data_IF_756979992960
#
_entry.id   IF_756979992960
#
_cell.length_a   1.000
_cell.length_b   1.000
_cell.length_c   1.000
_cell.angle_alpha   90.00
_cell.angle_beta   90.00
_cell.angle_gamma   90.00
#
_symmetry.space_group_name_H-M   'P 1'
#
loop_
_entity.id
_entity.type
_entity.pdbx_description
1 polymer ?
#
# COMPACT_ATOMS: atom_id res chain seq x y z
N UNK A 1 -10.29 39.87 9.89
CA UNK A 1 -11.19 38.58 10.58
C UNK A 1 -10.02 38.39 11.88
N UNK A 2 -9.09 38.71 12.69
CA UNK A 2 -8.38 38.94 13.92
C UNK A 2 -8.93 40.01 14.46
N UNK A 3 -8.90 41.07 14.03
CA UNK A 3 -9.19 42.70 14.61
C UNK A 3 -11.18 42.66 15.12
N UNK A 4 -11.69 41.56 14.55
CA UNK A 4 -13.40 41.29 14.84
C UNK A 4 -13.12 40.47 15.70
N UNK A 5 -12.56 39.41 16.02
CA UNK A 5 -12.25 38.08 16.94
C UNK A 5 -11.77 38.92 18.20
N UNK A 6 -10.90 39.79 18.00
CA UNK A 6 -9.93 40.48 19.50
C UNK A 6 -11.66 41.43 19.96
N UNK A 7 -11.99 42.44 19.16
CA UNK A 7 -12.94 43.38 19.77
C UNK A 7 -14.48 42.22 19.94
N UNK A 8 -14.98 41.10 19.88
CA UNK A 8 -15.61 40.21 20.30
C UNK A 8 -15.00 40.09 21.92
N UNK A 9 -13.73 39.59 22.12
CA UNK A 9 -13.27 39.15 23.13
C UNK A 9 -13.17 40.40 24.14
N UNK A 10 -12.92 41.70 23.74
CA UNK A 10 -12.90 42.61 24.95
C UNK A 10 -14.50 43.13 24.81
N UNK A 11 -15.28 43.08 24.11
CA UNK A 11 -16.39 43.41 24.35
C UNK A 11 -17.49 42.24 25.51
N UNK A 12 -17.26 40.86 25.49
CA UNK A 12 -17.66 40.04 25.95
C UNK A 12 -16.90 39.44 27.24
N UNK A 13 -15.48 40.47 27.34
CA UNK A 13 -14.48 39.86 28.34
C UNK A 13 -14.15 38.45 28.39
N UNK A 14 -13.97 37.90 27.21
CA UNK A 14 -13.95 36.28 26.95
C UNK A 14 -12.32 36.00 26.35
N UNK A 15 -11.45 34.98 26.87
CA UNK A 15 -10.22 34.92 26.79
C UNK A 15 -10.14 34.67 24.98
N UNK A 16 -9.17 35.75 24.58
CA UNK A 16 -8.77 35.51 23.42
C UNK A 16 -7.59 34.62 22.85
N UNK A 17 -7.74 33.65 21.64
CA UNK A 17 -6.89 32.68 21.33
C UNK A 17 -7.26 32.27 20.22
N UNK A 18 -6.04 33.01 19.13
CA UNK A 18 -6.05 33.34 17.90
C UNK A 18 -4.32 33.06 17.48
N UNK A 19 -4.37 32.38 16.04
CA UNK A 19 -3.08 32.25 15.47
C UNK A 19 -3.34 33.43 14.12
N UNK A 20 -2.22 34.04 13.95
CA UNK A 20 -2.33 35.17 12.91
C UNK A 20 -0.68 34.98 12.41
N UNK A 21 -0.88 36.47 11.42
CA UNK A 21 0.66 36.64 10.81
C UNK A 21 0.80 37.75 11.30
N UNK A 22 1.79 38.31 11.85
CA UNK A 22 2.35 39.46 12.31
C UNK A 22 3.65 40.18 11.61
N UNK A 23 3.82 41.30 11.32
CA UNK A 23 4.96 41.97 10.88
C UNK A 23 5.84 42.24 12.46
N UNK A 24 7.24 41.79 12.43
CA UNK A 24 8.12 42.24 13.04
C UNK A 24 8.02 43.88 13.16
N UNK A 25 8.99 44.39 14.25
CA UNK A 25 9.43 45.58 13.49
C UNK A 25 10.49 46.04 12.82
N UNK A 26 11.15 44.97 12.23
CA UNK A 26 11.97 44.24 11.15
C UNK A 26 11.74 44.28 10.03
N UNK A 27 10.58 44.00 10.07
CA UNK A 27 9.41 44.00 8.33
C UNK A 27 9.18 42.03 8.55
N UNK A 28 10.14 41.42 8.96
CA UNK A 28 9.98 39.92 8.62
C UNK A 28 8.47 39.77 9.11
N UNK A 29 7.86 38.59 8.52
CA UNK A 29 6.80 38.14 8.34
C UNK A 29 6.03 36.94 9.89
N UNK A 30 6.13 36.96 10.89
CA UNK A 30 5.90 35.96 11.86
C UNK A 30 4.69 35.21 11.99
N UNK A 31 3.93 33.96 11.88
CA UNK A 31 3.09 33.18 12.85
C UNK A 31 3.33 33.25 14.11
N UNK A 32 2.55 33.70 14.90
CA UNK A 32 2.11 34.01 16.17
C UNK A 32 0.54 33.24 17.18
N UNK A 33 1.45 32.71 17.91
CA UNK A 33 -0.47 32.56 18.79
C UNK A 33 -0.38 33.45 20.10
N UNK A 34 -1.36 34.11 19.57
CA UNK A 34 -1.77 34.77 20.86
C UNK A 34 -2.59 34.27 21.36
N UNK A 35 -2.64 33.85 23.28
CA UNK A 35 -3.42 33.67 24.22
C UNK A 35 -3.64 34.97 24.85
N UNK A 36 -4.30 36.20 25.33
CA UNK A 36 -4.80 36.93 26.05
C UNK A 36 -6.04 36.69 26.50
N UNK A 37 -6.30 37.38 27.79
CA UNK A 37 -7.73 37.76 28.67
C UNK A 37 -7.71 39.36 29.22
N UNK A 38 -8.87 39.71 28.19
CA UNK A 38 -9.24 41.13 28.76
C UNK A 38 -9.65 41.13 29.84
N UNK A 39 -9.65 42.19 30.91
CA UNK A 39 -10.09 42.46 32.33
C UNK A 39 -10.48 43.78 32.22
N UNK A 40 -11.44 44.13 32.69
CA UNK A 40 -11.99 45.58 33.39
C UNK A 40 -11.59 46.09 34.50
N UNK A 41 -10.93 46.93 34.83
CA UNK A 41 -10.11 47.45 35.96
C UNK A 41 -11.54 48.41 36.69
N UNK A 42 -11.20 48.92 37.94
CA UNK A 42 -12.05 49.63 38.70
C UNK A 42 -11.96 51.63 38.00
N UNK A 43 -11.08 51.26 37.52
CA UNK A 43 -11.41 52.50 36.55
C UNK A 43 -11.97 52.51 35.05
N UNK A 44 -12.85 51.85 34.83
CA UNK A 44 -13.09 51.54 33.61
C UNK A 44 -12.52 51.26 32.73
N UNK A 45 -10.80 51.06 32.82
CA UNK A 45 -9.71 50.59 31.71
C UNK A 45 -9.79 48.90 31.23
N UNK A 46 -9.53 48.77 30.39
CA UNK A 46 -9.53 47.69 29.78
C UNK A 46 -8.24 47.52 29.48
N UNK A 47 -7.78 46.33 30.26
CA UNK A 47 -6.12 45.80 30.49
C UNK A 47 -6.24 44.33 29.22
N UNK A 48 -5.26 43.97 29.16
CA UNK A 48 -5.05 43.06 28.45
C UNK A 48 -3.53 41.88 29.09
N UNK A 49 -4.02 41.03 29.84
CA UNK A 49 -2.86 40.11 30.41
C UNK A 49 -2.49 38.53 29.17
N UNK A 50 -1.86 38.41 28.58
CA UNK A 50 -1.49 37.24 27.82
C UNK A 50 -0.11 36.83 27.43
N UNK A 51 0.50 36.23 26.20
CA UNK A 51 1.19 35.80 25.75
C UNK A 51 1.28 35.63 24.16
N UNK A 52 2.33 35.71 23.98
CA UNK A 52 2.04 36.10 22.45
C UNK A 52 3.72 35.40 21.92
N UNK A 53 3.01 34.00 21.59
CA UNK A 53 3.93 32.81 21.03
C UNK A 53 4.69 32.94 19.19
N UNK A 54 6.09 33.04 19.17
CA UNK A 54 6.42 32.74 18.51
C UNK A 54 6.47 31.46 17.64
N UNK A 55 4.97 30.77 16.40
CA UNK A 55 5.44 29.54 16.25
C UNK A 55 5.42 29.66 14.92
N UNK A 56 6.43 29.81 14.41
CA UNK A 56 6.92 30.53 12.91
C UNK A 56 7.40 28.83 12.09
N UNK A 57 8.42 28.74 13.04
CA UNK A 57 9.18 27.59 12.95
C UNK A 57 8.33 26.03 12.48
N UNK A 58 7.30 26.27 14.15
CA UNK A 58 6.38 25.08 13.68
C UNK A 58 5.31 24.81 12.52
N UNK A 59 5.10 25.73 12.38
CA UNK A 59 4.13 26.25 10.73
C UNK A 59 5.22 25.85 9.74
N UNK A 60 6.13 26.32 9.79
CA UNK A 60 7.38 25.75 8.36
C UNK A 60 7.74 24.33 8.72
N UNK A 61 7.68 23.49 9.69
CA UNK A 61 8.04 22.01 9.69
C UNK A 61 6.78 21.46 9.30
N UNK A 62 5.50 22.12 9.98
CA UNK A 62 4.30 21.50 9.70
C UNK A 62 3.87 21.98 7.64
N UNK A 63 4.24 22.71 7.43
CA UNK A 63 4.17 22.68 5.89
C UNK A 63 5.01 21.81 5.13
N UNK A 64 5.49 21.93 5.36
CA UNK A 64 7.26 21.03 4.98
C UNK A 64 6.79 19.51 4.82
N UNK A 65 6.50 19.33 6.05
CA UNK A 65 5.47 17.91 6.45
C UNK A 65 4.71 17.83 5.58
N UNK A 66 3.68 18.60 5.29
CA UNK A 66 2.50 18.05 4.41
C UNK A 66 3.06 18.29 3.02
N UNK A 67 3.70 19.02 3.00
CA UNK A 67 4.67 19.13 1.01
C UNK A 67 5.54 17.84 0.78
N UNK A 68 6.14 17.58 1.40
CA UNK A 68 6.63 16.16 1.92
C UNK A 68 6.03 14.74 1.61
N UNK A 69 4.93 14.61 2.26
CA UNK A 69 3.84 13.73 2.25
C UNK A 69 3.38 13.56 0.49
N UNK A 70 2.87 14.84 0.49
CA UNK A 70 2.38 14.89 -1.14
C UNK A 70 3.03 14.70 -1.87
N UNK A 71 4.13 14.91 -2.00
CA UNK A 71 5.39 14.35 -3.17
C UNK A 71 5.20 12.57 -2.93
N UNK A 72 5.49 12.23 -1.72
CA UNK A 72 5.76 10.80 -1.63
C UNK A 72 4.35 10.38 -1.97
N UNK A 73 3.06 10.55 -1.89
CA UNK A 73 2.17 10.19 -2.36
C UNK A 73 1.90 10.13 -4.06
N UNK A 74 2.08 11.06 -4.37
CA UNK A 74 2.05 11.18 -5.90
C UNK A 74 3.26 10.38 -6.71
N UNK A 75 4.55 10.38 -5.88
CA UNK A 75 5.28 9.11 -6.45
C UNK A 75 5.21 7.74 -6.66
N UNK A 76 4.84 7.66 -4.96
CA UNK A 76 3.79 5.98 -4.89
C UNK A 76 2.64 5.47 -5.75
N UNK A 77 1.64 6.76 -6.33
CA UNK A 77 0.51 6.69 -7.45
C UNK A 77 1.15 6.24 -8.57
N UNK A 78 2.27 7.46 -9.08
CA UNK A 78 3.19 7.00 -10.38
C UNK A 78 3.80 5.95 -10.57
N UNK A 79 4.50 5.35 -9.45
CA UNK A 79 5.18 4.24 -9.28
C UNK A 79 4.16 3.02 -9.49
N UNK A 80 2.85 2.93 -8.96
CA UNK A 80 2.14 2.22 -8.77
C UNK A 80 1.49 1.86 -10.40
N UNK A 81 1.24 3.18 -11.61
CA UNK A 81 0.61 3.17 -12.14
C UNK A 81 1.65 2.51 -13.40
N UNK A 82 2.97 3.09 -13.09
CA UNK A 82 3.85 2.50 -13.98
C UNK A 82 3.51 1.12 -14.29
N UNK A 83 3.70 0.14 -13.16
CA UNK A 83 3.83 -1.34 -12.97
C UNK A 83 2.88 -2.12 -13.65
N UNK A 84 1.51 -1.25 -12.95
CA UNK A 84 0.10 -1.60 -13.80
C UNK A 84 0.37 -1.63 -15.36
N UNK A 85 1.21 -1.33 -16.18
CA UNK A 85 0.94 -0.43 -17.03
C UNK A 85 2.20 -1.49 -17.86
N UNK A 86 3.24 -1.61 -17.19
CA UNK A 86 4.27 -2.06 -17.34
C UNK A 86 4.10 -3.76 -17.05
N UNK A 87 3.15 -4.20 -16.55
CA UNK A 87 3.01 -5.86 -16.67
C UNK A 87 2.07 -6.27 -17.44
N UNK A 88 0.90 -5.27 -17.88
CA UNK A 88 -0.19 -5.77 -18.77
C UNK A 88 0.72 -5.53 -20.20
N UNK A 89 2.14 -4.56 -20.62
CA UNK A 89 2.79 -4.75 -21.85
C UNK A 89 3.64 -5.85 -21.95
N UNK A 90 3.99 -6.52 -20.76
CA UNK A 90 5.04 -7.59 -20.87
C UNK A 90 4.13 -8.83 -20.70
N UNK A 91 2.66 -8.72 -20.49
CA UNK A 91 1.71 -10.05 -20.41
C UNK A 91 1.81 -10.56 -21.74
N UNK A 92 1.46 -9.37 -22.56
CA UNK A 92 0.74 -9.74 -24.07
C UNK A 92 1.89 -10.73 -24.93
N UNK A 93 3.64 -10.24 -24.89
CA UNK A 93 4.13 -10.95 -25.69
C UNK A 93 4.57 -12.30 -24.67
N UNK A 94 4.47 -12.11 -23.70
CA UNK A 94 4.96 -12.99 -22.80
C UNK A 94 3.98 -14.78 -22.73
N UNK A 95 2.63 -14.01 -23.29
CA UNK A 95 1.68 -15.24 -23.15
C UNK A 95 1.49 -15.87 -25.17
N UNK A 96 1.88 -14.78 -25.73
CA UNK A 96 2.39 -15.54 -27.31
C UNK A 96 3.77 -16.37 -27.19
N UNK A 97 4.64 -15.82 -26.22
CA UNK A 97 5.73 -17.21 -26.27
C UNK A 97 5.41 -18.33 -25.29
N UNK A 98 4.98 -18.48 -24.85
CA UNK A 98 4.00 -19.19 -23.79
C UNK A 98 3.20 -20.10 -24.86
N UNK A 99 1.76 -19.42 -25.80
CA UNK A 99 0.91 -20.08 -26.65
C UNK A 99 2.14 -20.77 -27.60
N UNK A 100 2.76 -20.40 -28.36
CA UNK A 100 3.73 -21.17 -29.01
C UNK A 100 4.89 -21.86 -28.64
N UNK A 101 5.05 -22.13 -27.52
CA UNK A 101 5.86 -23.04 -26.88
C UNK A 101 4.83 -24.24 -26.51
N UNK A 102 3.65 -23.66 -26.20
CA UNK A 102 2.89 -24.84 -26.20
C UNK A 102 2.00 -25.58 -27.40
N UNK A 103 2.34 -24.53 -28.30
CA UNK A 103 1.76 -25.50 -29.75
C UNK A 103 2.77 -26.71 -29.66
N UNK A 104 4.34 -25.84 -29.89
CA UNK A 104 5.34 -26.78 -30.02
C UNK A 104 5.54 -27.88 -29.43
N UNK A 105 4.86 -27.99 -28.08
CA UNK A 105 4.88 -29.06 -26.89
C UNK A 105 4.07 -30.48 -27.38
N UNK A 106 3.55 -29.99 -29.18
CA UNK A 106 2.14 -31.33 -29.18
C UNK A 106 2.77 -31.85 -30.36
N UNK A 107 3.74 -31.17 -30.96
CA UNK A 107 4.73 -32.25 -31.74
C UNK A 107 5.30 -32.91 -31.77
N UNK A 108 5.15 -34.30 -32.52
CA UNK A 108 5.79 -35.59 -31.69
C UNK A 108 7.04 -35.93 -32.63
N UNK A 109 7.35 -35.20 -33.52
CA UNK A 109 8.40 -35.20 -34.45
C UNK A 109 9.77 -34.65 -33.71
N UNK A 110 9.17 -33.69 -32.54
CA UNK A 110 10.50 -33.31 -31.76
C UNK A 110 11.72 -34.10 -31.23
N UNK A 111 12.57 -33.93 -31.45
CA UNK A 111 13.43 -34.35 -30.66
C UNK A 111 13.65 -34.48 -29.26
N UNK A 112 14.11 -35.45 -27.97
CA UNK A 112 14.18 -35.68 -27.31
C UNK A 112 14.74 -33.93 -26.48
N UNK A 113 15.77 -33.22 -26.46
CA UNK A 113 16.47 -32.46 -26.75
C UNK A 113 15.81 -31.16 -26.92
N UNK A 114 14.69 -31.13 -28.17
CA UNK A 114 13.99 -29.95 -28.17
C UNK A 114 13.01 -29.86 -27.59
N UNK A 115 12.32 -30.83 -27.10
CA UNK A 115 11.21 -30.83 -25.66
C UNK A 115 11.57 -30.33 -24.97
N UNK A 116 13.01 -30.83 -24.04
CA UNK A 116 13.63 -29.93 -23.31
C UNK A 116 13.89 -28.61 -22.69
N UNK A 117 14.10 -27.88 -24.48
CA UNK A 117 14.41 -26.76 -24.87
C UNK A 117 12.86 -26.05 -24.54
N UNK A 118 11.92 -26.52 -24.98
CA UNK A 118 10.46 -25.89 -24.92
C UNK A 118 10.16 -25.99 -23.90
N UNK A 119 10.26 -27.09 -22.71
CA UNK A 119 9.49 -27.37 -21.75
C UNK A 119 10.21 -26.16 -20.87
N UNK A 120 12.01 -25.93 -21.40
CA UNK A 120 12.59 -24.46 -20.12
C UNK A 120 12.05 -23.68 -20.41
N UNK A 121 12.15 -23.08 -22.02
CA UNK A 121 11.49 -21.81 -22.42
C UNK A 121 9.87 -22.17 -21.14
N UNK A 122 8.85 -22.74 -21.13
CA UNK A 122 8.03 -22.71 -20.84
C UNK A 122 8.01 -22.35 -19.30
N UNK A 123 8.77 -23.40 -18.47
CA UNK A 123 8.71 -22.82 -17.46
C UNK A 123 9.71 -21.29 -16.66
N UNK A 124 10.85 -20.89 -18.01
CA UNK A 124 10.96 -19.51 -17.51
C UNK A 124 9.92 -18.67 -17.61
N UNK A 125 9.03 -18.64 -18.86
CA UNK A 125 8.15 -17.51 -19.16
C UNK A 125 6.84 -17.74 -17.69
N UNK A 126 6.26 -18.97 -17.16
CA UNK A 126 5.40 -19.17 -16.48
C UNK A 126 6.08 -18.59 -15.14
N UNK A 127 7.10 -19.08 -14.31
CA UNK A 127 8.35 -18.01 -13.35
C UNK A 127 8.24 -16.26 -13.32
N UNK A 128 8.47 -16.46 -15.18
CA UNK A 128 8.41 -14.42 -15.44
C UNK A 128 6.82 -13.88 -14.65
N UNK A 129 6.14 -14.99 -15.34
CA UNK A 129 4.96 -13.86 -15.01
C UNK A 129 4.26 -13.98 -13.60
N UNK A 130 4.78 -15.26 -13.09
CA UNK A 130 4.46 -15.03 -11.20
C UNK A 130 5.14 -14.06 -10.83
N UNK A 131 6.59 -13.34 -10.94
CA UNK A 131 7.29 -12.15 -10.39
C UNK A 131 6.68 -11.59 -10.96
N UNK A 132 6.20 -10.63 -11.99
CA UNK A 132 5.77 -9.91 -12.80
C UNK A 132 4.16 -9.49 -11.74
N UNK A 133 3.45 -10.69 -11.85
CA UNK A 133 2.20 -10.65 -10.35
C UNK A 133 2.45 -10.45 -9.77
N UNK A 134 3.71 -10.89 -8.44
CA UNK A 134 3.93 -10.68 -7.40
C UNK A 134 4.34 -9.08 -7.26
N UNK A 135 5.06 -8.20 -8.49
CA UNK A 135 5.45 -7.02 -8.29
C UNK A 135 4.36 -5.96 -8.44
N UNK A 136 2.95 -6.47 -9.05
CA UNK A 136 2.04 -5.69 -8.92
C UNK A 136 1.29 -6.27 -7.94
N UNK A 137 1.18 -7.12 -7.20
CA UNK A 137 0.19 -7.46 -5.74
C UNK A 137 0.97 -6.43 -4.75
N UNK A 138 2.53 -6.43 -4.72
CA UNK A 138 3.08 -5.17 -4.01
C UNK A 138 2.39 -3.70 -4.09
N UNK A 139 2.75 -3.45 -5.41
CA UNK A 139 2.47 -2.64 -5.24
C UNK A 139 0.59 -2.15 -5.59
N UNK A 140 -0.06 -2.84 -5.22
CA UNK A 140 -1.27 -2.64 -5.06
C UNK A 140 -1.19 -2.43 -3.53
N UNK A 141 -0.69 -3.20 -2.98
CA UNK A 141 -0.55 -3.06 -0.85
C UNK A 141 -0.09 -1.92 -0.63
N UNK A 142 0.92 -1.58 -1.05
CA UNK A 142 1.67 -0.13 -0.64
C UNK A 142 0.80 0.96 -1.30
N UNK A 143 0.29 0.66 -2.20
CA UNK A 143 -0.92 2.28 -2.68
C UNK A 143 -2.41 1.73 -1.60
N UNK A 144 -2.26 1.08 -0.92
CA UNK A 144 -3.78 0.58 -0.10
C UNK A 144 -4.78 0.37 -1.13
N UNK A 145 -4.74 0.08 -2.41
CA UNK A 145 -5.84 -0.75 -3.54
C UNK A 145 -6.03 -1.73 -3.10
N UNK A 146 -5.19 -2.95 -2.21
CA UNK A 146 -5.20 -4.15 -2.65
C UNK A 146 -6.29 -4.88 -1.96
N UNK A 147 -7.36 -5.12 -2.47
CA UNK A 147 -8.64 -5.87 -2.15
C UNK A 147 -8.65 -7.68 -1.79
N UNK A 148 -9.28 -8.21 -0.83
CA UNK A 148 -9.03 -9.35 -0.61
C UNK A 148 -10.79 -9.61 -1.48
N UNK A 149 -11.06 -10.22 -2.20
CA UNK A 149 -12.15 -11.28 -2.84
C UNK A 149 -12.53 -12.44 -1.58
N UNK A 150 -12.76 -12.28 -0.68
CA UNK A 150 -13.18 -14.04 0.24
C UNK A 150 -14.71 -14.63 -0.52
N UNK A 151 -14.45 -15.93 -0.66
CA UNK A 151 -15.20 -16.86 -1.26
C UNK A 151 -15.51 -17.75 -0.54
N UNK A 152 -16.73 -18.59 -0.13
CA UNK A 152 -17.02 -19.72 0.59
C UNK A 152 -16.67 -21.03 -0.53
N UNK A 153 -15.36 -21.63 -0.13
CA UNK A 153 -15.22 -22.84 -0.80
C UNK A 153 -14.96 -24.09 0.52
N UNK A 154 -14.70 -24.78 -0.64
CA UNK A 154 -14.72 -26.70 0.04
C UNK A 154 -13.26 -27.25 0.68
N UNK A 155 -12.99 -26.95 1.94
CA UNK A 155 -11.51 -27.04 2.88
C UNK A 155 -11.15 -28.51 1.83
N UNK A 156 -11.54 -29.50 1.66
CA UNK A 156 -11.13 -30.89 1.47
C UNK A 156 -10.54 -30.66 0.16
N UNK A 157 -11.12 -30.31 -0.93
CA UNK A 157 -10.94 -29.85 -2.09
C UNK A 157 -9.42 -29.43 -2.32
N UNK A 158 -9.32 -27.94 -1.93
CA UNK A 158 -8.60 -27.10 -1.93
C UNK A 158 -7.04 -27.89 -1.50
N UNK A 159 -7.18 -28.10 -0.12
CA UNK A 159 -6.25 -28.69 0.51
C UNK A 159 -5.78 -30.16 -0.61
N UNK A 160 -6.50 -30.93 -0.89
CA UNK A 160 -6.20 -32.41 -1.90
C UNK A 160 -5.61 -31.95 -3.07
N UNK A 161 -6.14 -30.85 -3.51
CA UNK A 161 -5.14 -29.91 -4.75
C UNK A 161 -3.70 -29.55 -4.77
N UNK A 162 -3.79 -29.02 -3.14
CA UNK A 162 -2.11 -28.47 -3.11
C UNK A 162 -1.33 -29.33 -2.71
N UNK A 163 -1.71 -30.37 -2.04
CA UNK A 163 -1.06 -31.86 -1.54
C UNK A 163 -0.91 -32.80 -3.02
N UNK A 164 -1.84 -33.01 -4.00
CA UNK A 164 -1.52 -33.43 -5.56
C UNK A 164 -0.61 -32.51 -6.29
N UNK A 165 -0.45 -31.34 -6.05
CA UNK A 165 0.68 -30.54 -6.68
C UNK A 165 2.16 -30.43 -6.40
N UNK A 166 1.93 -30.45 -4.93
CA UNK A 166 3.16 -30.53 -4.29
C UNK A 166 4.25 -32.27 -4.28
N UNK A 167 3.12 -33.14 -4.16
CA UNK A 167 3.38 -34.63 -4.01
C UNK A 167 4.68 -34.72 -5.59
N UNK A 168 4.13 -34.01 -6.72
CA UNK A 168 4.67 -34.66 -8.02
C UNK A 168 6.25 -34.07 -8.24
N UNK A 169 5.73 -32.36 -7.77
CA UNK A 169 6.90 -31.60 -7.54
C UNK A 169 8.21 -32.27 -6.79
N UNK A 170 8.12 -33.01 -5.29
CA UNK A 170 8.91 -33.15 -4.00
C UNK A 170 9.45 -34.89 -4.83
N UNK A 171 8.67 -36.06 -6.17
CA UNK A 171 8.93 -36.88 -6.52
C UNK A 171 9.55 -36.59 -7.48
N UNK A 172 9.34 -35.50 -8.30
CA UNK A 172 10.62 -34.96 -9.24
C UNK A 172 12.01 -34.98 -8.36
N UNK A 173 12.00 -34.11 -7.14
CA UNK A 173 13.46 -33.58 -6.58
C UNK A 173 13.63 -34.87 -6.14
N UNK A 174 13.15 -35.78 -5.86
CA UNK A 174 13.54 -36.62 -4.78
C UNK A 174 13.27 -36.77 -3.25
N UNK A 175 12.26 -35.41 -3.17
CA UNK A 175 12.21 -35.57 -1.52
C UNK A 175 11.03 -35.80 -1.17
N UNK A 176 11.48 -37.03 -0.03
CA UNK A 176 10.20 -37.03 0.80
C UNK A 176 9.04 -35.79 1.16
N UNK A 177 7.97 -36.30 0.52
CA UNK A 177 6.90 -35.17 0.89
C UNK A 177 5.32 -36.15 1.78
N UNK A 178 5.40 -35.62 3.13
CA UNK A 178 4.26 -36.02 4.06
C UNK A 178 3.14 -35.07 4.31
N UNK A 179 2.10 -35.27 4.24
CA UNK A 179 1.24 -34.12 4.62
C UNK A 179 -0.24 -35.04 5.13
N UNK A 180 -0.34 -34.15 6.51
CA UNK A 180 -1.11 -34.93 7.81
C UNK A 180 -1.96 -33.81 8.56
N UNK A 181 -3.52 -33.94 8.45
CA UNK A 181 -4.48 -32.88 8.82
C UNK A 181 -4.66 -33.64 10.14
N UNK A 182 -4.37 -32.83 11.38
CA UNK A 182 -4.81 -32.81 12.46
C UNK A 182 -5.72 -32.08 13.07
N UNK A 183 -6.87 -33.02 13.78
CA UNK A 183 -8.36 -33.09 13.81
C UNK A 183 -9.39 -32.68 13.02
N UNK A 184 -10.58 -32.56 12.95
CA UNK A 184 -11.61 -31.94 11.82
C UNK A 184 -11.29 -30.87 11.20
N UNK A 185 -10.59 -30.67 9.96
CA UNK A 185 -10.62 -29.21 9.55
C UNK A 185 -12.78 -28.42 9.29
N UNK A 186 -12.91 -27.70 9.09
CA UNK A 186 -14.40 -27.13 8.63
C UNK A 186 -14.47 -28.03 7.26
N UNK A 187 -15.82 -28.17 6.74
CA UNK A 187 -16.31 -28.61 4.92
C UNK A 187 -15.92 -27.44 4.76
N UNK A 188 -16.16 -26.46 4.74
CA UNK A 188 -15.87 -25.01 4.10
C UNK A 188 -15.74 -23.70 4.55
N UNK A 189 -14.94 -22.84 4.28
CA UNK A 189 -13.90 -21.63 4.55
C UNK A 189 -14.28 -20.43 3.56
N UNK A 190 -14.40 -19.24 4.26
CA UNK A 190 -14.46 -18.07 3.79
C UNK A 190 -13.18 -17.49 3.77
N UNK A 191 -12.76 -17.54 2.68
CA UNK A 191 -11.27 -16.34 2.51
C UNK A 191 -11.45 -16.66 1.13
N UNK A 192 -10.07 -15.55 0.71
CA UNK A 192 -9.43 -15.37 -0.91
C UNK A 192 -8.65 -16.37 -1.04
N UNK A 193 -9.28 -17.54 -1.81
CA UNK A 193 -9.14 -18.68 -2.01
C UNK A 193 -7.68 -18.49 -2.84
N UNK A 194 -7.22 -17.86 -3.25
CA UNK A 194 -5.98 -17.36 -4.42
C UNK A 194 -5.31 -17.10 -3.80
N UNK A 195 -5.32 -16.02 -2.52
CA UNK A 195 -4.21 -15.45 -1.75
C UNK A 195 -3.95 -16.39 -0.63
N UNK A 196 -4.62 -17.58 0.22
CA UNK A 196 -4.27 -18.05 0.79
C UNK A 196 -3.65 -19.59 -0.26
N UNK A 197 -3.98 -19.60 -1.29
CA UNK A 197 -3.42 -20.74 -2.09
C UNK A 197 -1.72 -20.00 -2.56
N UNK A 198 -1.69 -18.79 -2.84
CA UNK A 198 -0.33 -17.99 -3.09
C UNK A 198 0.48 -17.91 -1.90
N UNK A 199 -0.61 -18.29 -0.29
CA UNK A 199 0.49 -18.31 0.64
C UNK A 199 1.14 -19.50 0.96
N UNK A 200 0.31 -20.85 0.75
CA UNK A 200 1.05 -22.06 0.74
C UNK A 200 1.71 -21.85 -0.29
N UNK A 201 1.75 -21.79 -1.34
CA UNK A 201 2.49 -22.04 -2.14
C UNK A 201 4.13 -21.75 -2.34
N UNK A 202 3.96 -19.95 -1.65
CA UNK A 202 5.28 -20.07 -1.06
C UNK A 202 6.07 -20.42 -0.11
N UNK A 203 4.82 -21.04 0.93
CA UNK A 203 5.55 -21.12 1.74
C UNK A 203 6.53 -23.04 1.46
N UNK A 204 5.90 -23.72 0.77
CA UNK A 204 6.18 -25.31 0.53
C UNK A 204 7.17 -25.32 -0.60
N UNK A 205 6.94 -24.43 -1.78
CA UNK A 205 7.93 -24.22 -3.24
C UNK A 205 9.15 -23.92 -3.15
#
# INVERSE_FOLDING_TARGET
MVLAKELESARNLQPFNHIFRQHTVNGELRWVHCRSMPEQKEDGSLWWDGVILDITAQKQIEEELIRAREVAEVANQAKSAFLANMSHELRTPLNAVLGFAQILSRDLTLTPQQQNQIQSIRRGGEYLLTLINDILDLAKIEAGRFELIPETWNTEGFFRELEQMFRIRAEQKGILFHCETVGQLPYTLHCDDKRLRQILINLLG
#
